data_IF_862059099226
#
_entry.id   IF_862059099226
#
_cell.length_a   1.000
_cell.length_b   1.000
_cell.length_c   1.000
_cell.angle_alpha   90.00
_cell.angle_beta   90.00
_cell.angle_gamma   90.00
#
_symmetry.space_group_name_H-M   'P 1'
#
loop_
_entity.id
_entity.type
_entity.pdbx_description
1 polymer ?
#
# COMPACT_ATOMS: atom_id res chain seq x y z
N UNK A 1 17.81 21.59 4.66
CA UNK A 1 17.09 20.54 4.13
C UNK A 1 17.02 19.91 2.57
N UNK A 2 17.13 18.93 2.28
CA UNK A 2 18.04 18.08 0.99
C UNK A 2 16.38 17.66 0.41
N UNK A 3 16.57 18.53 -0.42
CA UNK A 3 15.39 18.16 -1.83
C UNK A 3 15.71 16.86 -2.67
N UNK A 4 15.00 15.94 -2.65
CA UNK A 4 14.76 14.69 -2.91
C UNK A 4 13.74 14.69 -4.15
N UNK A 5 12.90 15.56 -4.82
CA UNK A 5 12.13 15.28 -5.59
C UNK A 5 11.01 16.17 -6.24
N UNK A 6 10.27 16.59 -6.72
CA UNK A 6 9.22 16.71 -7.26
C UNK A 6 7.81 16.31 -6.71
N UNK A 7 6.54 17.08 -6.42
CA UNK A 7 5.05 16.51 -6.50
C UNK A 7 4.62 17.58 -7.16
N UNK A 8 3.68 17.11 -8.36
CA UNK A 8 3.14 17.81 -9.92
C UNK A 8 1.79 18.15 -9.12
N UNK A 9 1.34 18.07 -8.20
CA UNK A 9 0.13 18.19 -7.53
C UNK A 9 -0.13 18.46 -5.86
N UNK A 10 -0.96 18.46 -5.35
CA UNK A 10 -1.31 18.19 -3.75
C UNK A 10 -1.86 16.83 -3.80
N UNK A 11 -1.27 16.14 -2.78
CA UNK A 11 -1.74 14.77 -2.69
C UNK A 11 -2.25 13.97 -0.93
N UNK A 12 -3.52 14.02 -1.10
CA UNK A 12 -3.49 13.75 0.40
C UNK A 12 -4.62 12.30 0.63
N UNK A 13 -4.36 11.78 2.15
CA UNK A 13 -5.27 10.66 2.39
C UNK A 13 -6.77 10.82 2.60
N UNK A 14 -7.08 11.78 2.26
CA UNK A 14 -8.75 12.21 2.60
C UNK A 14 -9.33 12.80 1.44
N UNK A 15 -9.00 12.88 0.57
CA UNK A 15 -10.03 13.14 -1.10
C UNK A 15 -10.65 12.40 -1.37
N UNK A 16 -10.54 11.14 -1.09
CA UNK A 16 -11.70 9.60 -0.92
C UNK A 16 -13.09 10.35 -1.25
N UNK A 17 -14.21 9.36 -1.63
CA UNK A 17 -15.28 9.60 -1.42
C UNK A 17 -15.71 8.20 -1.21
N UNK A 18 -17.45 7.90 -1.30
CA UNK A 18 -18.20 6.40 -0.82
C UNK A 18 -18.13 5.74 -2.36
N UNK A 19 -17.66 6.22 -3.27
CA UNK A 19 -17.80 5.74 -4.67
C UNK A 19 -16.39 5.35 -4.80
N UNK A 20 -15.27 5.98 -5.25
CA UNK A 20 -14.04 5.76 -5.21
C UNK A 20 -13.37 6.03 -4.16
N UNK A 21 -13.42 4.53 -3.48
CA UNK A 21 -13.08 4.13 -1.67
C UNK A 21 -11.53 4.23 -1.47
N UNK A 22 -10.67 5.09 -1.96
CA UNK A 22 -8.94 4.88 -2.51
C UNK A 22 -8.93 6.86 -2.59
N UNK A 23 -7.87 7.51 -2.02
CA UNK A 23 -7.02 8.87 -1.67
C UNK A 23 -5.96 8.87 -2.82
N UNK A 24 -5.82 9.90 -3.13
CA UNK A 24 -4.54 10.26 -3.87
C UNK A 24 -3.27 10.14 -3.48
N UNK A 25 -2.94 10.09 -1.99
CA UNK A 25 -2.04 9.86 -1.48
C UNK A 25 -1.78 8.62 -1.19
N UNK A 26 -2.81 7.83 -0.72
CA UNK A 26 -2.88 6.39 -0.32
C UNK A 26 -2.43 5.66 -1.41
N UNK A 27 -2.79 6.19 -2.44
CA UNK A 27 -2.57 5.63 -4.02
C UNK A 27 -1.28 5.41 -4.17
N UNK A 28 -0.30 6.75 -4.09
CA UNK A 28 0.98 7.00 -4.29
C UNK A 28 1.78 5.85 -3.47
N UNK A 29 1.24 6.33 -1.98
CA UNK A 29 2.20 5.41 -1.49
C UNK A 29 1.85 3.79 -1.71
N UNK A 30 1.13 3.26 -1.64
CA UNK A 30 1.00 2.17 -2.27
C UNK A 30 1.76 1.81 -3.60
N UNK A 31 1.25 2.50 -4.43
CA UNK A 31 2.09 1.94 -5.86
C UNK A 31 3.78 2.43 -6.06
N UNK A 32 4.39 3.39 -4.93
CA UNK A 32 5.92 3.28 -4.66
C UNK A 32 6.11 1.96 -3.92
N UNK A 33 5.66 1.32 -2.91
CA UNK A 33 5.55 0.35 -2.14
C UNK A 33 5.86 -0.64 -3.19
N UNK A 34 4.93 -0.88 -3.97
CA UNK A 34 4.44 -2.18 -4.72
C UNK A 34 6.08 -2.12 -5.35
N UNK A 35 6.63 -1.08 -6.41
CA UNK A 35 7.83 -0.92 -7.18
C UNK A 35 8.88 -1.29 -6.15
N UNK A 36 9.06 -0.53 -4.73
CA UNK A 36 10.24 -0.96 -4.02
C UNK A 36 10.23 -2.41 -3.36
N UNK A 37 9.14 -2.72 -3.03
CA UNK A 37 9.44 -4.25 -2.23
C UNK A 37 8.82 -5.70 -3.16
N UNK A 38 8.80 -5.14 -4.38
CA UNK A 38 8.59 -6.48 -5.59
C UNK A 38 9.80 -6.19 -5.72
N UNK A 39 11.19 -5.42 -6.12
CA UNK A 39 12.41 -5.28 -6.27
C UNK A 39 12.86 -5.93 -5.49
N UNK A 40 12.86 -5.67 -4.29
CA UNK A 40 13.61 -6.52 -3.18
C UNK A 40 13.32 -7.75 -2.75
N UNK A 41 12.06 -7.96 -2.95
CA UNK A 41 11.64 -9.34 -2.56
C UNK A 41 12.13 -9.94 -4.12
N UNK A 42 11.79 -9.81 -4.91
CA UNK A 42 12.61 -10.89 -6.14
C UNK A 42 13.98 -10.86 -6.42
N UNK A 43 14.93 -9.57 -5.88
CA UNK A 43 16.39 -10.17 -5.67
C UNK A 43 16.54 -11.07 -4.17
N UNK A 44 15.61 -10.93 -3.12
CA UNK A 44 16.41 -11.91 -2.51
C UNK A 44 15.68 -13.28 -2.00
N UNK A 45 14.49 -13.38 -2.72
CA UNK A 45 13.69 -14.64 -2.96
C UNK A 45 13.21 -15.35 -4.23
N UNK A 46 13.35 -14.74 -5.47
CA UNK A 46 13.08 -14.54 -6.65
C UNK A 46 11.92 -14.76 -6.61
N UNK A 47 10.79 -14.35 -6.13
CA UNK A 47 10.00 -14.24 -5.91
C UNK A 47 9.37 -13.07 -6.57
N UNK A 48 8.06 -12.47 -6.69
CA UNK A 48 6.85 -11.53 -6.78
C UNK A 48 5.86 -11.02 -5.91
N UNK A 49 5.81 -9.65 -5.13
CA UNK A 49 4.28 -9.49 -4.84
C UNK A 49 3.71 -9.62 -5.51
N UNK A 50 1.96 -9.77 -5.30
CA UNK A 50 0.86 -9.95 -5.90
C UNK A 50 0.15 -8.40 -5.27
N UNK A 51 0.03 -7.54 -4.00
CA UNK A 51 -0.49 -6.54 -3.99
C UNK A 51 0.23 -5.78 -2.46
N UNK A 52 -0.13 -4.71 -2.77
CA UNK A 52 -0.04 -4.16 -1.41
C UNK A 52 -0.93 -3.64 -0.31
N UNK A 53 -1.07 -4.28 0.78
CA UNK A 53 -1.77 -3.21 1.82
C UNK A 53 -0.95 -2.50 2.92
N UNK A 54 -1.57 -1.53 2.92
CA UNK A 54 -0.80 -0.14 4.37
C UNK A 54 -1.81 0.06 4.72
N UNK A 55 -1.60 1.08 6.13
CA UNK A 55 -2.91 1.37 7.20
C UNK A 55 -2.82 2.71 6.58
N UNK A 56 -4.48 3.37 6.55
CA UNK A 56 -4.96 4.77 6.39
C UNK A 56 -3.81 5.33 7.32
N UNK A 57 -4.22 5.37 8.71
CA UNK A 57 -3.30 5.85 10.19
C UNK A 57 -1.82 5.98 9.99
N UNK A 58 -1.04 5.58 8.78
CA UNK A 58 0.52 5.63 8.68
C UNK A 58 0.51 6.48 8.77
N UNK A 59 -0.11 7.39 7.51
CA UNK A 59 0.31 8.53 6.62
C UNK A 59 -0.61 9.78 7.04
N UNK A 60 0.60 10.82 8.16
CA UNK A 60 0.23 11.55 8.66
C UNK A 60 0.29 12.82 8.02
N UNK A 61 0.77 13.14 6.75
CA UNK A 61 0.94 14.48 6.25
C UNK A 61 0.60 14.41 4.72
N UNK A 62 0.15 15.48 4.23
CA UNK A 62 -0.15 15.84 2.96
C UNK A 62 1.09 15.88 2.39
N UNK A 63 1.09 15.52 0.78
CA UNK A 63 2.31 16.15 -0.32
C UNK A 63 2.09 17.36 -1.04
N UNK A 64 2.43 18.13 -0.47
CA UNK A 64 1.97 19.47 -1.22
C UNK A 64 3.00 19.23 -2.57
N UNK A 65 1.97 20.17 -3.74
CA UNK A 65 2.76 20.50 -4.75
C UNK A 65 3.95 20.95 -4.73
N UNK A 66 5.25 21.13 -5.79
CA UNK A 66 6.66 21.67 -5.70
C UNK A 66 7.79 20.87 -5.03
N UNK A 67 8.88 21.37 -4.67
CA UNK A 67 9.88 20.13 -4.54
C UNK A 67 9.55 19.47 -3.51
N UNK A 68 10.05 18.16 -3.47
CA UNK A 68 10.14 17.20 -2.13
C UNK A 68 11.25 17.23 -1.15
N UNK A 69 11.11 17.84 0.11
CA UNK A 69 12.20 18.32 0.59
C UNK A 69 12.24 16.79 1.69
N UNK A 70 13.69 15.99 1.95
CA UNK A 70 13.36 14.51 3.10
C UNK A 70 12.74 15.07 4.32
N UNK A 71 12.42 16.43 4.86
CA UNK A 71 11.67 16.24 6.06
C UNK A 71 10.37 16.15 5.67
N UNK A 72 9.54 15.98 4.16
CA UNK A 72 7.94 15.76 4.44
C UNK A 72 7.84 14.55 3.86
N UNK A 73 8.77 13.85 3.66
CA UNK A 73 8.75 12.04 3.71
C UNK A 73 8.76 12.01 4.90
N UNK A 74 9.75 12.24 6.06
CA UNK A 74 9.63 12.22 7.46
C UNK A 74 8.29 12.87 8.08
N UNK A 75 7.64 13.57 7.74
CA UNK A 75 6.17 13.91 8.12
C UNK A 75 5.13 13.36 7.71
N UNK A 76 5.17 12.96 6.27
CA UNK A 76 4.27 11.91 5.84
C UNK A 76 4.40 10.15 6.26
N UNK A 77 5.24 9.58 6.43
CA UNK A 77 5.66 8.61 7.15
C UNK A 77 6.54 8.67 8.60
N UNK A 78 6.04 8.76 9.53
CA UNK A 78 7.18 9.21 10.67
C UNK A 78 7.12 8.29 11.38
N UNK A 79 6.49 7.05 11.46
CA UNK A 79 6.75 5.94 12.12
C UNK A 79 7.78 5.12 11.58
N UNK A 80 8.49 4.27 12.42
CA UNK A 80 9.45 3.44 12.23
C UNK A 80 9.26 1.64 11.58
N UNK A 81 8.02 1.85 10.29
CA UNK A 81 7.45 0.55 10.05
C UNK A 81 8.33 -0.02 9.16
N UNK A 82 8.63 -1.26 9.13
CA UNK A 82 9.41 -2.26 8.20
C UNK A 82 8.45 -3.36 7.68
N UNK A 83 8.78 -3.30 6.01
CA UNK A 83 7.77 -3.74 5.12
C UNK A 83 7.91 -5.01 5.42
N UNK A 84 6.90 -6.13 5.45
CA UNK A 84 6.78 -7.25 5.34
C UNK A 84 6.40 -8.23 4.01
N UNK A 85 6.59 -9.08 3.97
CA UNK A 85 5.64 -9.98 2.84
C UNK A 85 5.15 -11.39 3.66
N UNK A 86 3.92 -11.47 3.54
CA UNK A 86 3.57 -12.66 3.99
C UNK A 86 2.84 -13.14 2.60
N UNK A 87 2.77 -14.36 3.01
CA UNK A 87 2.36 -15.39 2.19
C UNK A 87 1.10 -16.37 2.64
N UNK A 88 0.17 -15.61 2.06
CA UNK A 88 -1.86 -15.81 2.60
C UNK A 88 -2.37 -16.84 1.43
N UNK A 89 -3.18 -17.85 2.29
CA UNK A 89 -4.49 -18.41 0.96
C UNK A 89 -5.02 -17.14 0.62
N UNK A 90 -6.13 -17.61 -0.67
CA UNK A 90 -6.83 -16.18 -1.36
C UNK A 90 -8.22 -16.27 -0.08
N UNK A 91 -8.87 -16.97 0.43
CA UNK A 91 -10.15 -17.27 1.48
C UNK A 91 -9.22 -15.91 2.47
N UNK A 92 -7.77 -15.92 3.05
CA UNK A 92 -7.59 -14.93 3.39
C UNK A 92 -7.56 -13.43 3.15
N UNK A 93 -7.66 -13.20 1.44
CA UNK A 93 -7.62 -12.22 0.47
C UNK A 93 -9.31 -11.83 0.69
N UNK A 94 -10.10 -12.61 0.29
CA UNK A 94 -11.65 -12.59 0.50
C UNK A 94 -11.81 -11.82 2.06
N UNK A 95 -11.38 -11.94 2.68
CA UNK A 95 -11.25 -11.62 4.33
C UNK A 95 -10.60 -10.22 4.77
N UNK A 96 -9.82 -10.26 3.81
CA UNK A 96 -9.28 -8.73 3.51
C UNK A 96 -10.40 -7.53 2.75
N UNK A 97 -10.72 -8.01 1.80
CA UNK A 97 -11.33 -7.48 1.03
C UNK A 97 -12.56 -6.92 1.74
N UNK A 98 -13.47 -7.95 2.67
CA UNK A 98 -14.55 -7.92 3.26
C UNK A 98 -14.68 -6.91 4.31
N UNK A 99 -13.26 -6.84 5.19
CA UNK A 99 -12.92 -5.77 6.22
C UNK A 99 -12.94 -4.59 5.44
N UNK A 100 -11.86 -4.55 4.02
CA UNK A 100 -11.72 -3.10 3.64
C UNK A 100 -13.18 -2.46 3.58
N UNK A 101 -14.47 -3.57 2.87
CA UNK A 101 -15.42 -3.12 2.46
C UNK A 101 -15.84 -2.02 3.59
N UNK A 102 -15.54 -2.57 4.64
CA UNK A 102 -16.69 -2.15 6.04
C UNK A 102 -15.82 -0.91 6.86
N UNK A 103 -14.94 -0.70 6.49
CA UNK A 103 -13.65 0.74 6.98
C UNK A 103 -14.26 1.86 6.65
N UNK A 104 -14.16 3.01 7.64
CA UNK A 104 -14.75 4.17 7.20
C UNK A 104 -13.50 4.96 6.44
N UNK A 105 -12.36 4.44 6.59
CA UNK A 105 -10.85 5.49 6.35
C UNK A 105 -10.57 4.25 4.67
N UNK A 106 -9.49 4.47 3.89
CA UNK A 106 -9.33 4.01 2.15
C UNK A 106 -7.88 3.42 2.94
N UNK A 107 -7.74 2.28 3.53
CA UNK A 107 -6.01 1.87 3.48
C UNK A 107 -5.86 1.54 2.02
N UNK A 108 -4.76 2.08 2.09
CA UNK A 108 -3.75 1.99 0.59
C UNK A 108 -3.37 0.79 -0.26
N UNK A 109 -3.98 0.57 -1.48
CA UNK A 109 -4.14 -0.94 -1.92
C UNK A 109 -3.05 -0.38 -3.01
N UNK A 110 -2.41 -1.34 -3.41
CA UNK A 110 -1.79 -1.76 -5.14
C UNK A 110 -1.79 -2.79 -5.37
N UNK A 111 -2.25 -3.12 -6.59
CA UNK A 111 -2.47 -4.46 -7.44
C UNK A 111 -3.77 -5.51 -6.81
N UNK A 112 -3.95 -4.94 -5.79
CA UNK A 112 -5.51 -5.36 -5.64
C UNK A 112 -6.61 -4.70 -6.35
N UNK A 113 -7.43 -5.18 -6.94
CA UNK A 113 -8.39 -4.09 -7.75
C UNK A 113 -10.14 -4.87 -7.04
N UNK A 114 -11.10 -3.79 -6.22
CA UNK A 114 -11.83 -4.40 -5.55
C UNK A 114 -12.95 -3.16 -6.16
N UNK A 115 -14.39 -4.17 -6.64
CA UNK A 115 -15.26 -3.91 -7.06
C UNK A 115 -16.41 -3.76 -5.82
N UNK A 116 -17.49 -3.47 -5.96
CA UNK A 116 -18.55 -3.33 -5.54
C UNK A 116 -19.25 -5.25 -4.93
N UNK A 117 -18.75 -6.09 -5.48
CA UNK A 117 -19.17 -7.32 -5.17
C UNK A 117 -17.77 -8.29 -5.44
N UNK A 118 -16.92 -7.87 -5.79
CA UNK A 118 -15.73 -8.63 -6.27
C UNK A 118 -14.02 -7.67 -6.14
N UNK A 119 -13.31 -9.22 -6.01
CA UNK A 119 -12.03 -8.62 -6.07
C UNK A 119 -11.32 -9.54 -7.16
N UNK A 120 -10.06 -8.87 -7.32
CA UNK A 120 -8.84 -9.01 -8.86
C UNK A 120 -7.60 -9.02 -8.46
N UNK A 121 -7.17 -9.63 -8.85
CA UNK A 121 -5.38 -9.55 -8.66
C UNK A 121 -4.75 -10.14 -10.61
N UNK A 122 -4.25 -9.04 -10.50
CA UNK A 122 -3.63 -9.31 -12.21
C UNK A 122 -4.69 -9.58 -13.22
N UNK A 123 -5.99 -9.08 -12.69
CA UNK A 123 -6.92 -9.35 -13.96
C UNK A 123 -7.98 -10.56 -13.78
N UNK A 124 -7.37 -11.33 -12.45
CA UNK A 124 -8.18 -12.07 -12.47
C UNK A 124 -9.30 -12.35 -10.98
N UNK A 125 -9.85 -13.02 -10.85
CA UNK A 125 -10.66 -13.08 -9.52
C UNK A 125 -9.88 -14.15 -8.81
N UNK A 126 -9.88 -13.58 -7.64
CA UNK A 126 -9.31 -14.13 -6.39
C UNK A 126 -9.44 -16.04 -5.99
N UNK A 127 -8.89 -16.66 -6.39
CA UNK A 127 -8.94 -18.03 -5.79
C UNK A 127 -8.93 -18.24 -4.45
N UNK A 128 -9.49 -18.45 -3.73
CA UNK A 128 -9.41 -19.17 -2.39
C UNK A 128 -8.35 -19.91 -2.17
N UNK A 129 -7.87 -21.04 -2.80
CA UNK A 129 -7.27 -22.26 -2.50
C UNK A 129 -5.83 -21.74 -3.25
N UNK A 130 -5.68 -20.23 -4.21
CA UNK A 130 -4.05 -19.89 -4.24
C UNK A 130 -3.70 -19.46 -2.98
N UNK A 131 -2.27 -19.16 -3.25
CA UNK A 131 -1.44 -18.52 -2.40
C UNK A 131 -1.28 -17.17 -3.04
N UNK A 132 -0.89 -16.09 -2.24
CA UNK A 132 -0.47 -14.88 -2.79
C UNK A 132 0.48 -14.12 -1.68
N UNK A 133 1.35 -13.37 -2.05
CA UNK A 133 1.78 -13.08 -1.57
C UNK A 133 2.03 -11.31 -1.49
N UNK A 134 1.66 -11.05 0.13
CA UNK A 134 1.07 -9.40 0.20
C UNK A 134 2.13 -8.69 0.86
N UNK A 135 2.23 -7.22 0.16
CA UNK A 135 3.46 -6.59 1.06
C UNK A 135 2.69 -5.55 1.72
N UNK A 136 2.82 -5.96 3.10
CA UNK A 136 2.67 -4.85 4.08
C UNK A 136 3.42 -4.24 5.14
N UNK A 137 2.96 -4.21 6.43
CA UNK A 137 4.02 -3.61 7.71
C UNK A 137 3.78 -4.33 8.73
N UNK A 138 5.00 -4.18 9.56
CA UNK A 138 4.92 -4.55 10.84
C UNK A 138 3.68 -4.81 11.79
N UNK A 139 3.33 -3.70 11.38
CA UNK A 139 2.37 -3.17 12.28
C UNK A 139 1.14 -3.63 12.00
N UNK A 140 0.48 -3.83 11.30
CA UNK A 140 -0.43 -4.54 10.36
C UNK A 140 -0.38 -6.30 10.88
N UNK A 141 0.46 -6.65 10.58
CA UNK A 141 0.57 -8.57 10.66
C UNK A 141 0.94 -8.41 12.03
N UNK A 142 1.26 -7.66 13.23
CA UNK A 142 1.35 -7.58 14.43
C UNK A 142 -0.18 -7.40 15.49
N UNK A 143 -1.10 -7.12 13.92
CA UNK A 143 -2.68 -6.91 14.51
C UNK A 143 -2.85 -5.18 15.10
N UNK A 144 -2.01 -4.51 14.21
CA UNK A 144 -2.64 -3.24 13.92
C UNK A 144 -3.85 -2.83 13.63
N UNK A 145 -4.65 -2.19 13.50
CA UNK A 145 -6.11 -1.34 13.09
C UNK A 145 -7.12 -3.07 12.92
N UNK A 146 -7.03 -3.74 13.96
CA UNK A 146 -7.52 -5.17 13.57
C UNK A 146 -7.90 -5.96 12.89
N UNK A 147 -6.29 -5.97 12.21
CA UNK A 147 -6.11 -7.08 10.83
C UNK A 147 -5.46 -8.14 11.35
N UNK A 148 -6.44 -8.54 12.63
CA UNK A 148 -5.69 -9.76 12.67
C UNK A 148 -5.70 -10.98 11.55
N UNK A 149 -6.26 -11.23 10.88
CA UNK A 149 -6.29 -11.90 9.93
C UNK A 149 -4.86 -12.38 8.97
N UNK A 150 -4.27 -11.31 9.19
CA UNK A 150 -2.88 -11.05 8.24
C UNK A 150 -1.85 -12.37 9.56
N UNK A 151 -2.70 -12.40 10.71
CA UNK A 151 -1.55 -13.61 10.97
C UNK A 151 -1.58 -14.68 10.44
N UNK A 152 -3.05 -15.09 10.49
CA UNK A 152 -2.92 -16.27 8.72
C UNK A 152 -2.50 -16.44 8.36
N UNK A 153 -0.81 -16.63 8.27
CA UNK A 153 -0.22 -17.01 6.82
C UNK A 153 0.87 -18.31 7.36
N UNK A 154 1.18 -18.27 5.83
CA UNK A 154 2.23 -19.68 5.95
C UNK A 154 3.61 -19.35 6.04
N UNK A 155 3.74 -18.55 5.94
CA UNK A 155 5.42 -17.64 5.75
C UNK A 155 5.69 -16.12 5.83
N UNK A 156 6.09 -15.88 6.42
CA UNK A 156 6.60 -14.23 6.73
C UNK A 156 7.62 -13.98 6.97
N UNK A 157 8.30 -12.65 5.69
CA UNK A 157 9.34 -12.70 4.54
C UNK A 157 9.73 -11.17 5.43
N UNK A 158 10.82 -10.97 6.16
CA UNK A 158 11.12 -9.32 6.72
C UNK A 158 12.35 -9.05 5.86
N UNK A 159 11.58 -7.77 4.87
CA UNK A 159 13.06 -7.45 3.86
C UNK A 159 13.79 -6.33 4.62
N UNK A 160 14.03 -6.13 5.87
CA UNK A 160 15.08 -5.26 5.84
C UNK A 160 15.02 -3.86 5.25
N UNK A 161 13.95 -3.61 5.66
CA UNK A 161 13.66 -2.22 4.61
C UNK A 161 12.36 -1.39 5.17
N UNK A 162 12.62 -0.07 5.16
CA UNK A 162 11.29 0.51 5.81
C UNK A 162 10.81 1.31 5.06
N UNK A 163 9.52 1.26 5.33
CA UNK A 163 8.50 2.26 4.29
C UNK A 163 8.89 3.51 3.59
N UNK A 164 9.58 4.17 4.71
CA UNK A 164 9.70 5.60 4.87
C UNK A 164 11.41 5.37 3.73
N UNK A 165 12.31 4.41 3.93
CA UNK A 165 13.45 4.51 2.90
C UNK A 165 13.17 3.96 1.57
N UNK A 166 11.96 3.36 1.21
CA UNK A 166 11.49 2.71 0.40
C UNK A 166 10.28 4.28 -0.66
N UNK A 167 9.83 4.61 -0.14
CA UNK A 167 9.83 5.64 -0.46
C UNK A 167 10.98 6.98 -0.85
N UNK A 168 11.82 7.14 -0.15
CA UNK A 168 12.81 7.91 -0.49
C UNK A 168 14.08 7.26 -1.40
N UNK A 169 14.23 5.73 -2.20
CA UNK A 169 14.70 5.45 -2.77
C UNK A 169 14.13 5.52 -4.05
N UNK A 170 12.48 5.43 -3.98
CA UNK A 170 11.41 5.40 -5.52
C UNK A 170 12.04 7.13 -6.31
N UNK A 171 12.02 8.07 -5.27
CA UNK A 171 12.16 9.63 -5.35
C UNK A 171 13.57 9.74 -6.09
N UNK A 172 14.99 9.05 -6.09
CA UNK A 172 16.06 8.75 -6.52
C UNK A 172 16.35 8.58 -7.84
N UNK A 173 15.21 7.57 -8.30
CA UNK A 173 14.93 7.27 -9.70
C UNK A 173 13.61 7.87 -10.57
N UNK A 174 12.87 8.31 -9.78
CA UNK A 174 11.70 9.03 -10.42
C UNK A 174 11.25 10.41 -9.58
N UNK A 175 11.91 11.81 -9.89
CA UNK A 175 12.68 12.52 -9.95
C UNK A 175 11.34 13.19 -9.69
N UNK A 176 9.76 13.02 -10.03
CA UNK A 176 8.73 13.49 -10.66
C UNK A 176 7.51 13.25 -10.28
N UNK A 177 6.60 13.13 -8.84
CA UNK A 177 5.88 12.05 -8.54
C UNK A 177 4.61 13.26 -8.93
N UNK A 178 3.56 12.32 -9.11
CA UNK A 178 1.79 12.36 -9.65
C UNK A 178 1.29 11.11 -9.29
N UNK A 179 -0.20 11.50 -8.80
CA UNK A 179 -1.08 10.51 -8.28
C UNK A 179 -2.37 11.16 -8.56
N UNK A 180 -3.21 10.05 -8.35
CA UNK A 180 -4.76 10.61 -8.80
C UNK A 180 -5.36 9.22 -7.94
N UNK A 181 -6.77 9.49 -7.44
CA UNK A 181 -8.07 9.02 -7.39
C UNK A 181 -8.29 8.13 -8.59
N UNK A 182 -8.32 7.09 -8.36
CA UNK A 182 -9.07 6.11 -9.77
C UNK A 182 -10.05 4.88 -9.16
N UNK A 183 -9.81 3.67 -9.76
CA UNK A 183 -11.01 2.71 -10.03
C UNK A 183 -10.56 1.29 -9.22
N UNK A 184 -9.22 1.94 -8.55
CA UNK A 184 -9.05 0.24 -7.76
C UNK A 184 -9.43 0.11 -6.51
N UNK A 185 -10.60 0.91 -6.27
CA UNK A 185 -11.76 0.30 -4.97
C UNK A 185 -12.90 1.36 -5.66
N UNK A 186 -13.42 0.35 -5.85
CA UNK A 186 -15.31 0.82 -5.58
C UNK A 186 -16.32 0.19 -4.55
N UNK A 187 -17.07 1.27 -3.74
CA UNK A 187 -17.51 0.49 -2.82
C UNK A 187 -18.73 0.37 -3.06
N UNK A 188 -19.82 1.15 -3.35
CA UNK A 188 -20.72 1.56 -3.86
C UNK A 188 -21.51 2.29 -5.16
N UNK A 189 -22.00 2.12 -5.99
CA UNK A 189 -22.47 2.64 -7.08
C UNK A 189 -23.38 4.00 -6.89
#
# INVERSE_FOLDING_TARGET
DLIVGYSEGFYTKTDFNDINFNSSLGNLVADILFTQSDSVFNKQEDKKIDFVLQNHGGIRSSLFEGDIKLTDIYKILPFENEIVIIEVFGETVEEIITFLRKEINPHPISGLLISPDKGFIQGKLIDPSKKYYISTNDYLLNGGDNMFFLKNNSKVYKLGYSLRDAFIDFTKTNLKLSSKIDNRFLKDE
#
